data_IF_609065841614
#
_entry.id   IF_609065841614
#
_cell.length_a   1.000
_cell.length_b   1.000
_cell.length_c   1.000
_cell.angle_alpha   90.00
_cell.angle_beta   90.00
_cell.angle_gamma   90.00
#
_symmetry.space_group_name_H-M   'P 1'
#
loop_
_entity.id
_entity.type
_entity.pdbx_description
1 polymer ?
#
# COMPACT_ATOMS: atom_id res chain seq x y z
N UNK A 1 -3.88 -10.29 -24.62
CA UNK A 1 -2.97 -10.85 -23.81
C UNK A 1 -3.44 -11.07 -22.65
N UNK A 2 -3.77 -12.85 -21.94
CA UNK A 2 -4.21 -13.08 -20.84
C UNK A 2 -2.93 -12.94 -19.54
N UNK A 3 -1.73 -12.70 -19.59
CA UNK A 3 -0.41 -12.62 -18.49
C UNK A 3 0.19 -10.95 -18.74
N UNK A 4 0.27 -10.47 -17.59
CA UNK A 4 0.62 -9.47 -17.05
C UNK A 4 2.39 -9.05 -16.52
N UNK A 5 2.94 -8.12 -17.10
CA UNK A 5 4.02 -8.23 -16.63
C UNK A 5 4.07 -7.74 -14.73
N UNK A 6 5.23 -7.51 -14.07
CA UNK A 6 5.24 -7.42 -12.56
C UNK A 6 4.82 -5.84 -12.37
N UNK A 7 5.36 -4.66 -13.54
CA UNK A 7 4.84 -3.80 -13.62
C UNK A 7 3.12 -3.06 -13.45
N UNK A 8 2.88 -4.41 -14.58
CA UNK A 8 1.14 -3.71 -14.84
C UNK A 8 0.58 -4.37 -13.50
N UNK A 9 1.09 -5.89 -12.67
CA UNK A 9 0.95 -6.13 -11.84
C UNK A 9 0.84 -4.99 -10.71
N UNK A 10 1.49 -4.89 -10.63
CA UNK A 10 2.01 -3.58 -9.93
C UNK A 10 1.20 -1.92 -9.58
N UNK A 11 1.06 -1.49 -10.76
CA UNK A 11 0.10 -0.88 -11.28
C UNK A 11 -1.48 -1.06 -10.50
N UNK A 12 -2.01 -2.29 -11.16
CA UNK A 12 -3.36 -2.69 -10.53
C UNK A 12 -3.55 -2.54 -8.94
N UNK A 13 -2.29 -3.68 -8.49
CA UNK A 13 -2.41 -2.94 -6.71
C UNK A 13 -2.31 -2.22 -6.58
N UNK A 14 -1.57 -0.88 -6.75
CA UNK A 14 -1.75 0.61 -6.31
C UNK A 14 -2.98 0.94 -6.67
N UNK A 15 -3.82 0.79 -7.69
CA UNK A 15 -4.65 1.88 -7.77
C UNK A 15 -5.78 1.00 -7.15
N UNK A 16 -5.42 -0.86 -6.67
CA UNK A 16 -6.60 -1.07 -5.58
C UNK A 16 -6.21 -0.11 -4.02
N UNK A 17 -4.84 -0.11 -3.70
CA UNK A 17 -4.94 0.43 -2.16
C UNK A 17 -3.43 0.17 -1.72
N UNK A 18 -2.74 -0.49 -2.37
CA UNK A 18 -1.77 -1.56 -1.91
C UNK A 18 -0.55 -0.17 -2.25
N UNK A 19 0.19 -0.03 -0.64
CA UNK A 19 1.33 1.25 -0.78
C UNK A 19 3.09 0.15 -0.12
N UNK A 20 3.70 0.51 -0.33
CA UNK A 20 4.86 0.20 0.91
C UNK A 20 5.09 -1.11 0.49
N UNK A 21 5.99 -1.81 1.40
CA UNK A 21 6.25 -3.32 1.13
C UNK A 21 4.74 -3.93 1.37
N UNK A 22 3.39 -3.43 1.36
CA UNK A 22 2.37 -4.42 0.89
C UNK A 22 2.19 -4.22 -0.07
N UNK A 23 2.65 -3.51 -1.09
CA UNK A 23 2.75 -3.37 -2.39
C UNK A 23 3.46 -4.35 -3.32
N UNK A 24 4.76 -4.03 -2.72
CA UNK A 24 6.13 -5.57 -3.27
C UNK A 24 5.39 -6.79 -2.90
N UNK A 25 4.85 -7.20 -1.06
CA UNK A 25 4.30 -8.29 -1.41
C UNK A 25 3.13 -8.83 -1.96
N UNK A 26 2.41 -7.58 -2.29
CA UNK A 26 1.04 -8.17 -3.42
C UNK A 26 1.56 -8.23 -4.63
N UNK A 27 2.43 -7.87 -5.27
CA UNK A 27 2.87 -8.05 -6.41
C UNK A 27 3.76 -9.40 -6.68
N UNK A 28 4.83 -9.50 -5.38
CA UNK A 28 4.54 -10.82 -5.59
C UNK A 28 4.38 -12.09 -4.98
N UNK A 29 3.32 -11.98 -4.19
CA UNK A 29 1.90 -12.88 -4.14
C UNK A 29 1.39 -13.41 -5.45
N UNK A 30 0.82 -12.31 -6.26
CA UNK A 30 0.03 -12.35 -7.86
C UNK A 30 1.13 -13.27 -8.43
N UNK A 31 2.28 -12.72 -8.37
CA UNK A 31 3.18 -13.72 -9.28
C UNK A 31 3.38 -15.34 -9.08
N UNK A 32 3.75 -15.52 -7.61
CA UNK A 32 3.45 -16.70 -7.13
C UNK A 32 2.46 -17.43 -7.54
N UNK A 33 1.22 -16.68 -7.42
CA UNK A 33 -0.15 -17.80 -6.90
C UNK A 33 -0.55 -17.80 -9.04
N UNK A 34 -0.27 -16.91 -9.75
CA UNK A 34 -0.84 -16.97 -11.00
C UNK A 34 0.52 -17.29 -12.21
N UNK A 35 1.39 -16.89 -11.88
CA UNK A 35 2.77 -16.24 -12.51
C UNK A 35 2.62 -15.29 -13.40
N UNK A 36 1.23 -14.45 -12.88
CA UNK A 36 0.60 -13.02 -13.89
C UNK A 36 -0.71 -13.17 -14.64
N UNK A 37 -0.74 -14.49 -15.08
CA UNK A 37 -2.09 -15.04 -15.94
C UNK A 37 -3.33 -14.21 -15.15
N UNK A 38 -3.82 -13.29 -15.75
CA UNK A 38 -5.71 -12.66 -15.42
C UNK A 38 -6.26 -13.78 -15.45
N UNK A 39 -6.47 -15.00 -16.02
CA UNK A 39 -7.23 -15.66 -16.35
C UNK A 39 -7.21 -17.46 -15.65
N UNK A 40 -6.21 -17.19 -14.67
CA UNK A 40 -5.87 -18.22 -13.83
C UNK A 40 -6.96 -18.65 -13.00
N UNK A 41 -7.44 -20.03 -12.88
CA UNK A 41 -8.14 -20.50 -12.28
C UNK A 41 -7.95 -21.67 -11.80
N UNK A 42 -8.21 -21.74 -10.63
CA UNK A 42 -8.21 -23.26 -9.75
C UNK A 42 -9.62 -23.84 -9.76
N UNK A 43 -9.73 -24.43 -10.01
CA UNK A 43 -11.13 -25.08 -9.52
C UNK A 43 -10.47 -26.78 -8.89
N UNK A 44 -9.88 -27.02 -9.04
CA UNK A 44 -8.94 -28.75 -8.37
C UNK A 44 -9.77 -28.87 -6.80
N UNK A 45 -10.27 -30.16 -6.53
CA UNK A 45 -10.70 -30.04 -4.83
C UNK A 45 -11.33 -29.31 -4.24
N UNK A 46 -10.79 -28.74 -2.43
CA UNK A 46 -11.73 -27.95 -2.24
C UNK A 46 -11.02 -26.42 -2.83
N UNK A 47 -10.99 -26.44 -3.76
CA UNK A 47 -10.40 -24.82 -4.17
C UNK A 47 -11.70 -24.45 -5.65
N UNK A 48 -11.48 -22.81 -5.59
CA UNK A 48 -12.05 -22.16 -6.27
C UNK A 48 -11.86 -20.84 -6.50
N UNK A 49 -10.51 -20.59 -6.68
CA UNK A 49 -9.55 -19.43 -7.05
C UNK A 49 -9.44 -18.75 -8.17
N UNK A 50 -10.00 -17.36 -8.01
CA UNK A 50 -9.36 -17.00 -9.65
C UNK A 50 -8.32 -15.39 -9.74
N UNK A 51 -8.26 -15.75 -11.20
CA UNK A 51 -7.37 -14.10 -11.24
C UNK A 51 -6.22 -14.36 -10.24
N UNK A 52 -5.11 -13.22 -10.93
CA UNK A 52 -3.87 -12.81 -10.40
C UNK A 52 -3.97 -13.11 -8.90
N UNK A 53 -4.42 -13.01 -7.91
CA UNK A 53 -4.38 -13.11 -6.51
C UNK A 53 -4.85 -14.03 -6.14
N UNK A 54 -5.84 -15.31 -7.26
CA UNK A 54 -6.37 -16.11 -6.72
C UNK A 54 -7.06 -16.32 -5.42
N UNK A 55 -8.16 -15.47 -5.65
CA UNK A 55 -9.00 -15.08 -5.16
C UNK A 55 -10.31 -16.14 -4.64
N UNK A 56 -10.46 -16.97 -3.87
CA UNK A 56 -11.33 -18.05 -3.42
C UNK A 56 -12.40 -17.62 -3.42
N UNK A 57 -13.55 -18.35 -4.65
CA UNK A 57 -14.94 -18.41 -4.24
C UNK A 57 -15.53 -19.21 -3.83
N UNK A 58 -15.00 -20.33 -3.22
CA UNK A 58 -15.77 -21.89 -2.98
C UNK A 58 -16.65 -21.83 -1.99
N UNK A 59 -18.01 -22.73 -2.23
CA UNK A 59 -18.65 -22.90 -1.43
C UNK A 59 -19.58 -21.03 -1.19
N UNK A 60 -20.29 -20.96 0.35
CA UNK A 60 -20.04 -19.88 0.88
C UNK A 60 -19.80 -18.89 0.71
N UNK A 61 -18.03 -18.55 0.74
CA UNK A 61 -17.26 -17.30 0.27
C UNK A 61 -17.93 -16.62 -0.91
N UNK A 62 -18.19 -17.40 -2.36
CA UNK A 62 -18.50 -16.59 -3.23
C UNK A 62 -19.10 -15.53 -3.08
N UNK A 63 -20.80 -15.94 -2.50
CA UNK A 63 -21.54 -15.47 -2.60
C UNK A 63 -21.86 -14.17 -1.62
N UNK A 64 -20.65 -14.40 -0.02
CA UNK A 64 -20.83 -13.66 0.30
C UNK A 64 -19.42 -12.32 -0.13
N UNK A 65 -18.33 -13.05 -0.80
CA UNK A 65 -17.52 -12.10 -1.50
C UNK A 65 -18.12 -11.47 -2.77
N UNK A 66 -19.01 -11.80 -3.44
CA UNK A 66 -19.59 -10.95 -4.73
C UNK A 66 -20.77 -9.48 -4.01
N UNK A 67 -21.37 -10.00 -3.12
CA UNK A 67 -21.92 -8.82 -2.03
C UNK A 67 -20.84 -7.80 -1.44
N UNK A 68 -19.67 -8.38 -0.67
CA UNK A 68 -18.77 -7.67 -0.17
C UNK A 68 -17.84 -6.88 -1.61
N UNK A 69 -17.49 -6.78 -2.45
CA UNK A 69 -17.06 -6.16 -3.34
C UNK A 69 -17.64 -5.93 -4.67
N UNK A 70 -19.43 -6.12 -4.94
CA UNK A 70 -19.98 -5.42 -5.52
C UNK A 70 -19.65 -6.15 -7.19
N UNK A 71 -19.19 -7.84 -6.52
CA UNK A 71 -19.46 -8.31 -8.32
C UNK A 71 -20.57 -8.85 -8.67
N UNK A 72 -21.12 -9.07 -9.96
CA UNK A 72 -22.24 -9.31 -10.80
C UNK A 72 -21.39 -11.10 -10.71
N UNK A 73 -20.25 -11.45 -10.82
CA UNK A 73 -20.41 -13.11 -11.31
C UNK A 73 -18.63 -13.31 -10.61
N UNK A 74 -18.18 -14.37 -10.83
CA UNK A 74 -17.19 -14.85 -10.24
C UNK A 74 -16.27 -14.48 -11.68
N UNK A 75 -16.55 -14.43 -12.66
CA UNK A 75 -15.85 -14.13 -13.60
C UNK A 75 -15.32 -12.92 -13.98
N UNK A 76 -15.82 -11.50 -13.21
CA UNK A 76 -15.54 -10.67 -12.92
C UNK A 76 -13.95 -10.28 -12.35
N UNK A 77 -13.68 -11.37 -11.16
CA UNK A 77 -11.92 -11.78 -10.43
C UNK A 77 -10.94 -12.08 -12.14
N UNK A 78 -11.62 -12.25 -13.32
CA UNK A 78 -10.62 -12.35 -14.26
C UNK A 78 -10.27 -11.12 -14.90
N UNK A 79 -11.44 -10.07 -14.67
CA UNK A 79 -10.57 -8.71 -14.78
C UNK A 79 -9.48 -7.96 -13.81
N UNK A 80 -8.53 -7.73 -13.20
CA UNK A 80 -7.08 -7.34 -13.10
C UNK A 80 -7.78 -6.49 -12.04
N UNK A 81 -8.52 -5.36 -12.31
CA UNK A 81 -9.33 -4.23 -11.26
C UNK A 81 -9.86 -4.66 -10.10
N UNK A 82 -10.99 -5.54 -11.08
CA UNK A 82 -11.64 -6.02 -9.67
C UNK A 82 -11.13 -6.88 -9.11
N UNK A 83 -9.94 -8.04 -9.40
CA UNK A 83 -8.95 -8.79 -8.53
C UNK A 83 -8.36 -8.05 -7.44
N UNK A 84 -7.64 -7.49 -8.15
CA UNK A 84 -7.00 -6.35 -7.18
C UNK A 84 -7.36 -5.40 -5.89
N UNK A 85 -8.70 -5.16 -6.12
CA UNK A 85 -10.01 -4.45 -5.14
C UNK A 85 -10.34 -5.49 -3.83
N UNK A 86 -10.27 -6.90 -4.61
CA UNK A 86 -10.71 -7.99 -3.70
C UNK A 86 -9.54 -8.50 -3.02
N UNK A 87 -8.40 -8.56 -3.41
CA UNK A 87 -7.27 -9.19 -3.19
C UNK A 87 -6.52 -7.92 -1.86
N UNK A 88 -7.07 -6.75 -1.93
CA UNK A 88 -6.69 -5.32 -1.15
C UNK A 88 -7.83 -5.73 0.54
N UNK A 89 -8.80 -5.61 -0.14
CA UNK A 89 -10.06 -5.91 0.69
C UNK A 89 -9.72 -7.00 1.68
N UNK A 90 -9.47 -8.12 1.57
CA UNK A 90 -9.25 -9.57 2.36
C UNK A 90 -7.86 -9.08 2.82
N UNK A 91 -6.85 -8.07 2.26
CA UNK A 91 -5.36 -8.28 3.35
C UNK A 91 -5.46 -7.03 4.53
N UNK A 92 -6.47 -5.95 4.11
CA UNK A 92 -7.33 -4.46 4.58
C UNK A 92 -7.73 -5.21 5.69
N UNK A 93 -9.07 -6.02 5.82
CA UNK A 93 -9.72 -6.72 6.81
C UNK A 93 -9.34 -8.22 7.66
N UNK A 94 -8.01 -8.42 7.34
CA UNK A 94 -7.26 -9.11 8.08
C UNK A 94 -6.51 -8.26 9.67
N UNK A 95 -7.23 -8.81 10.42
CA UNK A 95 -6.80 -7.73 11.94
C UNK A 95 -5.37 -7.05 11.95
N UNK A 96 -4.60 -7.77 11.53
CA UNK A 96 -2.74 -7.51 11.13
C UNK A 96 -2.32 -7.02 9.91
N UNK A 97 -3.36 -6.73 8.67
CA UNK A 97 -2.70 -6.93 7.46
C UNK A 97 -1.82 -7.82 7.01
N UNK A 98 -2.13 -8.58 7.09
CA UNK A 98 -1.23 -9.69 6.74
C UNK A 98 -1.82 -10.81 5.18
N UNK A 99 -0.70 -10.91 4.53
CA UNK A 99 -0.86 -11.70 3.88
C UNK A 99 -0.76 -13.42 4.00
N UNK A 100 -1.28 -13.85 5.23
CA UNK A 100 -1.69 -15.45 5.65
C UNK A 100 -2.71 -15.68 4.95
N UNK A 101 -3.34 -15.06 4.08
CA UNK A 101 -4.85 -15.83 3.50
C UNK A 101 -4.35 -16.67 1.99
N UNK A 102 -3.02 -16.27 1.69
CA UNK A 102 -2.24 -16.68 0.61
C UNK A 102 -1.23 -17.86 1.16
N UNK A 103 -1.82 -18.78 0.63
CA UNK A 103 -0.63 -19.70 0.64
C UNK A 103 1.14 -20.11 0.25
N UNK A 104 0.73 -19.33 -1.04
CA UNK A 104 2.60 -18.86 -1.68
C UNK A 104 3.04 -17.67 -0.60
N UNK A 105 2.51 -17.06 -0.14
CA UNK A 105 3.01 -16.33 1.22
C UNK A 105 3.12 -17.25 2.16
N UNK A 106 2.54 -17.91 2.97
CA UNK A 106 3.02 -18.85 3.69
C UNK A 106 4.09 -19.96 3.65
N UNK A 107 4.04 -20.67 2.17
CA UNK A 107 5.12 -21.28 2.47
C UNK A 107 6.47 -20.87 2.14
N UNK A 108 6.36 -19.30 1.91
CA UNK A 108 7.82 -18.50 0.87
C UNK A 108 7.74 -18.92 -0.23
N UNK A 109 6.76 -19.09 -1.25
CA UNK A 109 7.02 -19.48 -2.78
C UNK A 109 7.14 -17.55 -3.33
N UNK A 110 6.11 -16.84 -2.94
CA UNK A 110 6.78 -15.50 -3.27
C UNK A 110 7.80 -14.90 -2.81
N UNK A 111 9.01 -15.25 -2.04
CA UNK A 111 10.08 -14.72 -1.60
C UNK A 111 10.98 -14.47 -3.43
N UNK A 112 10.56 -15.51 -3.85
CA UNK A 112 11.16 -15.86 -5.36
C UNK A 112 10.79 -14.54 -6.29
N UNK A 113 10.04 -13.87 -5.87
CA UNK A 113 9.81 -13.28 -6.91
C UNK A 113 9.65 -11.28 -6.17
N UNK A 114 10.25 -11.36 -4.89
CA UNK A 114 10.70 -10.09 -4.62
C UNK A 114 11.76 -9.24 -5.12
N UNK A 115 12.46 -9.39 -5.62
CA UNK A 115 13.41 -8.73 -6.67
C UNK A 115 12.58 -8.36 -7.56
N UNK A 116 11.54 -8.91 -8.68
CA UNK A 116 10.93 -8.59 -9.70
C UNK A 116 9.97 -7.60 -9.27
N UNK A 117 9.41 -7.73 -8.39
CA UNK A 117 8.25 -6.95 -7.55
C UNK A 117 8.86 -5.51 -7.14
N UNK A 118 9.99 -5.68 -6.32
CA UNK A 118 10.35 -4.48 -6.16
C UNK A 118 11.30 -3.71 -7.17
N UNK A 119 11.71 -4.16 -8.48
CA UNK A 119 11.71 -3.27 -9.81
C UNK A 119 10.54 -2.60 -10.07
N UNK A 120 9.40 -3.48 -9.97
CA UNK A 120 8.19 -3.31 -10.74
C UNK A 120 7.67 -2.14 -10.11
N UNK A 121 7.34 -2.18 -8.78
CA UNK A 121 7.22 -0.84 -7.78
C UNK A 121 7.81 -0.01 -7.80
N UNK A 122 9.27 0.27 -7.84
CA UNK A 122 9.52 1.41 -8.72
C UNK A 122 9.25 2.27 -9.50
N UNK A 123 8.70 1.98 -10.47
CA UNK A 123 7.87 2.54 -11.70
C UNK A 123 6.74 3.18 -11.53
N UNK A 124 5.65 2.49 -10.76
CA UNK A 124 4.42 2.55 -10.43
C UNK A 124 4.55 4.12 -9.59
N UNK A 125 3.06 4.99 -10.11
CA UNK A 125 2.54 6.06 -9.40
C UNK A 125 3.34 7.42 -10.50
N UNK A 126 4.47 7.02 -11.50
CA UNK A 126 5.67 7.77 -12.50
C UNK A 126 4.78 8.01 -13.79
N UNK A 127 3.58 7.65 -14.20
CA UNK A 127 3.28 7.86 -15.35
C UNK A 127 1.32 8.20 -15.42
N UNK A 128 0.85 9.00 -15.80
CA UNK A 128 -0.03 9.16 -16.31
C UNK A 128 0.50 9.83 -17.66
N UNK A 129 0.67 9.44 -18.66
CA UNK A 129 1.46 10.03 -20.27
C UNK A 129 0.84 8.65 -20.92
N UNK A 130 -0.07 8.94 -22.29
CA UNK A 130 -0.55 8.47 -22.96
C UNK A 130 0.79 7.63 -24.04
N UNK A 131 0.58 6.07 -24.25
CA UNK A 131 1.88 5.93 -25.28
C UNK A 131 1.26 4.83 -25.91
N UNK A 132 0.69 4.79 -26.81
CA UNK A 132 -0.35 3.94 -28.13
C UNK A 132 1.23 2.78 -28.53
N UNK A 133 0.96 1.91 -28.41
CA UNK A 133 1.82 0.75 -29.58
C UNK A 133 3.12 0.76 -30.10
N UNK A 134 3.72 -0.69 -29.87
CA UNK A 134 4.60 -0.87 -30.85
C UNK A 134 5.43 -2.09 -30.93
N UNK A 135 5.72 -2.91 -31.33
CA UNK A 135 5.97 -4.19 -31.21
C UNK A 135 7.87 -3.77 -31.91
N UNK A 136 8.67 -4.35 -31.39
CA UNK A 136 10.22 -4.57 -32.05
C UNK A 136 10.99 -5.50 -31.11
N UNK A 137 11.93 -6.59 -31.77
CA UNK A 137 12.17 -7.45 -31.03
C UNK A 137 13.77 -7.21 -30.63
N UNK A 138 14.09 -8.14 -29.40
CA UNK A 138 15.79 -8.69 -29.51
C UNK A 138 17.06 -7.36 -29.25
N UNK A 139 17.52 -7.65 -28.76
CA UNK A 139 19.17 -8.26 -28.34
C UNK A 139 19.72 -7.99 -26.74
N UNK A 140 20.14 -8.83 -26.17
CA UNK A 140 20.66 -8.82 -24.69
C UNK A 140 22.32 -8.40 -24.55
N UNK A 141 22.69 -7.67 -23.81
CA UNK A 141 23.85 -6.84 -23.28
C UNK A 141 23.73 -6.81 -21.24
N UNK A 142 24.69 -7.85 -21.05
CA UNK A 142 25.78 -7.63 -20.19
C UNK A 142 25.56 -6.98 -18.96
N UNK A 143 25.87 -8.02 -17.77
CA UNK A 143 25.94 -7.71 -16.30
C UNK A 143 26.57 -6.68 -16.23
N UNK A 144 26.38 -5.57 -15.66
CA UNK A 144 27.37 -4.48 -15.25
C UNK A 144 26.86 -4.00 -13.61
N UNK A 145 27.49 -3.94 -12.57
CA UNK A 145 27.17 -3.77 -11.36
C UNK A 145 26.68 -2.40 -10.53
N UNK A 146 25.80 -2.32 -10.09
CA UNK A 146 25.18 -1.42 -9.28
C UNK A 146 25.72 -1.38 -7.89
N UNK A 147 26.22 -1.09 -7.22
CA UNK A 147 26.45 -0.85 -5.70
C UNK A 147 25.49 -0.30 -5.35
N UNK A 148 25.26 -0.43 -3.77
CA UNK A 148 24.18 0.38 -3.21
C UNK A 148 24.04 1.87 -3.02
N UNK A 149 23.61 2.60 -4.11
CA UNK A 149 22.99 3.97 -4.34
C UNK A 149 21.75 4.40 -3.43
N UNK A 150 21.67 5.00 -2.52
CA UNK A 150 20.90 5.01 -1.85
C UNK A 150 20.03 6.59 -2.74
N UNK A 151 18.36 6.04 -2.87
CA UNK A 151 18.02 6.84 -3.86
C UNK A 151 17.25 8.31 -2.72
N UNK A 152 17.89 8.99 -2.93
CA UNK A 152 17.48 10.13 -1.52
C UNK A 152 16.34 11.04 -2.25
N UNK A 153 16.20 10.67 -3.29
CA UNK A 153 14.64 11.22 -3.87
C UNK A 153 13.49 10.73 -2.56
N UNK A 154 13.56 8.98 -3.03
CA UNK A 154 12.30 8.55 -2.10
C UNK A 154 12.13 9.01 -0.60
N UNK A 155 13.72 8.82 0.01
CA UNK A 155 13.68 9.34 1.58
C UNK A 155 13.10 10.99 1.97
N UNK A 156 13.47 11.79 0.82
CA UNK A 156 12.42 13.13 0.59
C UNK A 156 10.84 12.78 0.70
N UNK A 157 10.26 12.65 -0.19
CA UNK A 157 8.97 12.11 -1.03
C UNK A 157 8.46 11.18 0.22
N UNK A 158 9.01 10.03 1.10
CA UNK A 158 8.21 9.51 2.41
C UNK A 158 8.53 10.61 3.28
N UNK A 159 9.51 11.83 3.40
CA UNK A 159 9.34 12.85 4.75
C UNK A 159 8.14 13.25 4.19
N UNK A 160 7.94 14.03 3.13
CA UNK A 160 6.56 14.79 2.29
C UNK A 160 5.40 13.99 2.80
N UNK A 161 5.14 12.75 2.86
CA UNK A 161 4.06 11.82 2.96
C UNK A 161 3.99 11.82 4.51
N UNK A 162 4.40 11.69 5.42
CA UNK A 162 4.53 11.78 6.41
C UNK A 162 4.04 12.77 7.01
N UNK A 163 4.54 13.69 6.42
CA UNK A 163 4.15 15.39 7.13
C UNK A 163 2.32 15.51 6.49
N UNK A 164 2.32 15.48 5.16
CA UNK A 164 0.87 14.98 4.93
C UNK A 164 -0.21 14.43 5.94
N UNK A 165 0.48 12.98 6.07
CA UNK A 165 0.03 12.17 7.08
C UNK A 165 -0.70 13.03 8.49
N UNK A 166 0.37 13.40 9.02
CA UNK A 166 0.15 14.17 10.08
C UNK A 166 -0.75 15.40 10.37
N UNK A 167 -0.64 16.18 9.23
CA UNK A 167 -1.61 17.19 8.88
C UNK A 167 -3.18 16.84 8.68
N UNK A 168 -3.16 15.58 8.23
CA UNK A 168 -4.34 15.29 7.44
C UNK A 168 -4.92 14.70 9.18
N UNK A 169 -4.13 13.72 10.11
CA UNK A 169 -4.46 13.37 11.65
C UNK A 169 -4.73 14.35 12.09
N UNK A 170 -4.32 15.39 12.26
CA UNK A 170 -4.75 16.67 13.24
C UNK A 170 -5.61 17.59 12.57
N UNK A 171 -6.35 17.53 11.05
CA UNK A 171 -7.29 18.05 10.80
C UNK A 171 -8.49 17.20 11.28
N UNK A 172 -8.25 16.06 11.34
CA UNK A 172 -9.40 15.29 11.46
C UNK A 172 -9.67 14.82 13.18
N UNK A 173 -8.81 15.03 13.79
CA UNK A 173 -8.69 15.12 15.41
C UNK A 173 -9.51 16.65 16.10
N UNK A 174 -9.50 18.11 15.08
CA UNK A 174 -10.10 18.67 15.54
C UNK A 174 -11.62 18.75 14.85
N UNK A 175 -11.72 18.21 13.73
CA UNK A 175 -13.19 18.16 13.44
C UNK A 175 -13.96 17.23 14.45
N UNK A 176 -13.39 15.68 14.72
CA UNK A 176 -14.35 15.13 15.66
C UNK A 176 -14.42 15.63 17.28
N UNK A 177 -13.55 16.18 17.80
CA UNK A 177 -13.71 17.09 18.49
C UNK A 177 -14.52 17.87 18.79
N UNK A 178 -14.80 18.81 17.94
CA UNK A 178 -15.84 19.74 17.45
C UNK A 178 -17.34 19.19 17.38
N UNK A 179 -17.10 18.06 16.24
CA UNK A 179 -18.94 17.21 15.88
C UNK A 179 -19.21 17.08 17.42
N UNK A 180 -17.99 15.87 18.54
CA UNK A 180 -18.64 15.28 19.66
C UNK A 180 -18.82 16.49 20.86
N UNK A 181 -18.45 17.21 20.94
CA UNK A 181 -18.54 18.39 21.91
C UNK A 181 -20.38 19.12 21.24
N UNK A 182 -20.25 19.33 19.98
CA UNK A 182 -21.53 19.74 19.59
C UNK A 182 -22.80 18.78 19.87
N UNK A 183 -22.43 17.84 19.03
CA UNK A 183 -23.51 16.81 19.57
C UNK A 183 -23.70 16.65 21.14
N UNK A 184 -23.35 16.73 22.13
CA UNK A 184 -23.43 16.56 23.23
C UNK A 184 -24.65 17.70 24.07
N UNK A 185 -23.74 18.78 23.57
CA UNK A 185 -24.98 20.07 23.91
C UNK A 185 -26.24 20.12 23.41
N UNK A 186 -26.23 19.90 22.11
CA UNK A 186 -27.59 19.83 21.26
C UNK A 186 -28.19 18.49 21.66
N UNK A 187 -27.74 17.69 21.79
CA UNK A 187 -29.31 16.44 22.15
C UNK A 187 -29.44 16.20 23.56
N UNK A 188 -28.30 16.66 24.64
CA UNK A 188 -28.35 16.13 25.94
C UNK A 188 -28.78 17.71 26.85
N UNK A 189 -28.51 18.33 26.54
CA UNK A 189 -28.82 19.68 26.61
C UNK A 189 -28.29 20.37 28.56
N UNK A 190 -29.82 20.30 29.01
CA UNK A 190 -29.08 20.61 30.56
C UNK A 190 -29.41 19.27 31.36
N UNK A 191 -29.90 17.88 30.74
CA UNK A 191 -29.68 16.96 31.43
C UNK A 191 -28.45 16.18 31.30
N UNK A 192 -27.95 16.33 30.34
CA UNK A 192 -26.27 15.66 30.02
C UNK A 192 -25.69 16.36 30.88
N UNK A 193 -25.74 17.35 31.14
CA UNK A 193 -24.88 18.93 32.74
C UNK A 193 -25.06 18.18 33.92
N UNK A 194 -26.45 17.82 34.10
CA UNK A 194 -27.01 17.76 35.47
C UNK A 194 -26.43 15.72 35.65
N UNK A 195 -26.33 15.14 34.65
CA UNK A 195 -25.43 13.64 34.40
C UNK A 195 -24.24 13.50 34.62
N UNK A 196 -23.48 14.39 34.66
CA UNK A 196 -22.66 14.66 34.10
C UNK A 196 -21.35 13.70 33.02
N UNK A 197 -22.77 13.33 31.82
CA UNK A 197 -22.26 12.72 30.68
C UNK A 197 -21.91 13.62 29.87
N UNK A 198 -22.15 14.93 29.52
CA UNK A 198 -21.32 15.84 28.79
C UNK A 198 -20.25 16.20 29.37
N UNK A 199 -19.68 16.44 30.28
CA UNK A 199 -18.00 16.42 30.51
C UNK A 199 -17.17 15.04 30.38
N UNK A 200 -18.04 13.50 31.06
CA UNK A 200 -17.65 12.41 30.23
C UNK A 200 -17.12 12.44 28.85
N UNK A 201 -18.44 12.98 27.70
CA UNK A 201 -17.90 12.73 26.23
C UNK A 201 -17.00 13.50 25.73
N UNK A 202 -16.70 14.69 26.44
CA UNK A 202 -16.02 15.64 26.61
C UNK A 202 -14.48 15.33 27.17
N UNK A 203 -14.49 14.48 28.11
CA UNK A 203 -13.01 13.70 28.75
C UNK A 203 -12.42 12.67 27.41
N UNK A 204 -13.42 12.13 26.72
CA UNK A 204 -13.38 11.13 25.78
C UNK A 204 -12.44 11.79 24.26
N UNK A 205 -13.39 12.79 24.21
CA UNK A 205 -12.96 13.88 23.14
C UNK A 205 -11.37 13.89 23.14
N UNK A 206 -11.52 14.62 24.16
CA UNK A 206 -9.58 15.08 24.31
C UNK A 206 -9.15 14.00 24.73
N UNK A 207 -8.95 13.21 25.03
CA UNK A 207 -8.28 11.82 25.22
C UNK A 207 -7.96 10.96 23.52
N UNK A 208 -9.47 11.06 22.62
CA UNK A 208 -8.55 10.60 21.21
C UNK A 208 -8.17 11.84 20.66
N UNK A 209 -8.36 12.80 21.08
CA UNK A 209 -7.45 13.92 20.32
C UNK A 209 -5.92 13.93 20.20
N UNK A 210 -5.35 14.01 21.89
CA UNK A 210 -4.07 13.56 22.36
C UNK A 210 -3.60 12.36 21.12
N UNK A 211 -4.23 11.49 21.50
CA UNK A 211 -3.94 10.44 20.82
C UNK A 211 -3.62 10.53 19.45
N UNK A 212 -4.14 10.82 18.57
CA UNK A 212 -4.47 11.58 16.91
C UNK A 212 -3.13 12.38 16.71
N UNK A 213 -3.18 13.50 17.75
CA UNK A 213 -1.88 14.14 18.09
C UNK A 213 -0.77 13.65 17.99
N UNK A 214 -0.59 12.67 18.89
CA UNK A 214 0.41 11.65 19.04
C UNK A 214 1.09 10.82 18.01
N UNK A 215 0.15 10.61 17.16
CA UNK A 215 0.49 9.65 16.46
C UNK A 215 1.06 10.81 14.96
N UNK A 216 0.11 11.58 14.97
CA UNK A 216 0.68 12.58 14.42
C UNK A 216 1.90 13.76 14.34
N UNK A 217 2.44 13.53 15.20
CA UNK A 217 3.56 13.83 15.77
C UNK A 217 4.75 12.86 15.78
N UNK A 218 4.36 11.53 15.94
CA UNK A 218 5.23 10.51 15.39
C UNK A 218 5.87 10.24 13.89
N UNK A 219 4.67 10.25 13.23
CA UNK A 219 4.62 10.71 11.62
C UNK A 219 5.74 11.62 10.83
N UNK A 220 5.57 12.78 11.94
CA UNK A 220 6.60 14.19 11.59
C UNK A 220 8.10 13.63 11.79
N UNK A 221 8.20 13.05 13.10
CA UNK A 221 9.62 12.52 13.52
C UNK A 221 9.84 11.95 13.19
N UNK A 222 9.45 10.39 12.12
CA UNK A 222 9.77 9.76 11.30
C UNK A 222 10.16 10.34 9.82
N UNK A 223 9.08 11.38 9.28
CA UNK A 223 9.60 12.06 8.19
C UNK A 223 11.07 13.11 7.91
N UNK A 224 10.98 13.49 9.12
CA UNK A 224 12.48 14.17 9.46
C UNK A 224 13.16 13.42 9.41
N UNK A 225 12.96 12.46 10.37
CA UNK A 225 14.69 11.30 10.25
C UNK A 225 14.93 10.70 8.97
N UNK A 226 13.63 10.07 7.97
CA UNK A 226 13.58 10.16 6.75
C UNK A 226 14.68 11.18 5.64
N UNK A 227 14.38 12.74 5.94
CA UNK A 227 15.16 13.70 5.20
C UNK A 227 16.21 13.76 5.88
N UNK A 228 16.87 13.90 6.92
CA UNK A 228 18.03 13.92 7.54
C UNK A 228 18.99 12.78 6.80
N UNK A 229 18.53 11.74 6.85
CA UNK A 229 19.36 10.69 6.29
C UNK A 229 19.49 10.52 4.59
N UNK A 230 18.17 11.26 3.95
CA UNK A 230 18.60 11.61 3.04
C UNK A 230 19.43 12.81 2.17
N UNK A 231 19.63 13.72 2.92
CA UNK A 231 20.71 14.70 3.59
C UNK A 231 22.31 13.99 3.41
N UNK A 232 22.26 13.29 4.92
CA UNK A 232 23.50 12.75 4.75
C UNK A 232 24.01 11.94 3.68
N UNK A 233 23.54 11.37 2.96
CA UNK A 233 23.90 10.26 2.35
C UNK A 233 24.18 11.04 0.73
N UNK A 234 23.16 11.91 0.50
CA UNK A 234 23.80 13.25 -0.46
C UNK A 234 24.95 14.08 -0.18
N UNK A 235 25.41 14.04 0.89
CA UNK A 235 26.93 14.95 1.46
C UNK A 235 27.69 13.96 1.44
N UNK A 236 27.96 13.10 1.91
CA UNK A 236 28.79 11.96 1.59
C UNK A 236 28.90 11.50 0.25
N UNK A 237 28.16 11.23 -1.03
CA UNK A 237 28.16 11.14 -2.08
C UNK A 237 28.40 11.88 -2.82
N UNK A 238 28.75 13.80 -2.21
CA UNK A 238 29.40 14.79 -3.04
C UNK A 238 30.99 14.85 -2.34
N UNK A 239 30.99 14.66 -1.18
CA UNK A 239 32.15 13.97 -0.83
C UNK A 239 32.92 13.02 -1.31
N UNK A 240 32.47 12.01 -1.66
CA UNK A 240 33.00 10.83 -2.63
C UNK A 240 33.45 10.97 -3.99
N UNK A 241 32.78 12.10 -4.89
CA UNK A 241 32.97 12.07 -5.98
C UNK A 241 33.94 13.68 -5.84
N UNK A 242 34.18 14.38 -4.99
CA UNK A 242 35.18 14.97 -4.63
C UNK A 242 36.54 14.46 -4.65
N UNK A 243 36.38 13.79 -3.31
CA UNK A 243 37.63 12.91 -3.68
C UNK A 243 38.46 12.16 -4.69
N UNK A 244 36.85 11.57 -5.58
CA UNK A 244 37.82 10.88 -6.42
C UNK A 244 38.04 11.54 -7.71
N UNK A 245 37.31 13.24 -7.82
CA UNK A 245 38.15 14.49 -8.67
C UNK A 245 39.45 14.32 -8.44
N UNK A 246 40.03 14.89 -6.85
CA UNK A 246 40.74 15.55 -7.09
C UNK A 246 42.21 14.31 -7.06
N UNK A 247 41.91 12.84 -7.10
CA UNK A 247 42.67 11.69 -7.44
C UNK A 247 43.17 11.37 -8.88
N UNK A 248 42.18 12.46 -9.41
CA UNK A 248 42.17 11.87 -11.36
C UNK A 248 42.27 12.71 -12.18
N UNK A 249 42.83 14.18 -11.24
CA UNK A 249 43.94 15.24 -11.89
C UNK A 249 45.04 15.69 -11.19
#
# INVERSE_FOLDING_TARGET
>A
MSKLSAEQIAQHAYDAGFRGEALTTAVAVALAESGGNTRAHNHEGLDNSYGLWQINMLGDLGPARRRQYGLDSNKDLFDPDENAKAAYQIWKDDGDRSFRHWSTYENGAYKKHLDDARKAVRHVGKGKGNGKGSGGGQRPGKPGGDGFTVQTEYLRTYAKQADGVADGLEAVGKKTVHAVRGIAEDTFGRVGKETGFTDALGDFSDSLKKQVTATGTNARNLGKAASEAARTYEEADQAAVRELKAALG
#
